data_IF_269215426790
#
_entry.id   IF_269215426790
#
_cell.length_a   1.000
_cell.length_b   1.000
_cell.length_c   1.000
_cell.angle_alpha   90.00
_cell.angle_beta   90.00
_cell.angle_gamma   90.00
#
_symmetry.space_group_name_H-M   'P 1'
#
loop_
_entity.id
_entity.type
_entity.pdbx_description
1 polymer ?
#
# COMPACT_ATOMS: atom_id res chain seq x y z
N UNK A 1 11.36 24.61 6.80
CA UNK A 1 10.25 23.94 7.11
C UNK A 1 9.41 23.78 6.19
N UNK A 2 8.45 22.86 5.83
CA UNK A 2 7.74 23.59 4.55
C UNK A 2 6.19 23.66 5.46
N UNK A 3 5.66 24.54 5.42
CA UNK A 3 4.94 25.14 6.88
C UNK A 3 2.48 24.30 5.92
N UNK A 4 2.61 23.35 6.90
CA UNK A 4 1.45 22.70 6.11
C UNK A 4 0.07 23.55 6.30
N UNK A 5 -0.75 23.90 5.37
CA UNK A 5 -1.29 24.90 5.32
C UNK A 5 -2.95 24.72 5.69
N UNK A 6 -2.92 23.00 5.87
CA UNK A 6 -3.96 22.68 6.20
C UNK A 6 -5.28 22.90 5.05
N UNK A 7 -5.27 23.16 4.22
CA UNK A 7 -6.53 23.37 3.07
C UNK A 7 -5.59 23.32 1.73
N UNK A 8 -6.54 22.80 0.92
CA UNK A 8 -6.71 22.58 -0.47
C UNK A 8 -6.61 23.45 -1.72
N UNK A 9 -5.89 23.73 -3.02
CA UNK A 9 -6.37 24.73 -4.17
C UNK A 9 -7.73 24.96 -3.86
N UNK A 10 -8.69 24.02 -4.18
CA UNK A 10 -10.01 24.24 -4.32
C UNK A 10 -10.72 24.27 -2.93
N UNK A 11 -10.21 25.06 -1.99
CA UNK A 11 -10.60 25.75 -0.34
C UNK A 11 -11.12 24.66 0.31
N UNK A 12 -10.93 23.17 0.24
CA UNK A 12 -11.52 21.94 1.02
C UNK A 12 -10.05 21.79 2.06
N UNK A 13 -10.55 20.88 2.67
CA UNK A 13 -9.64 20.35 3.68
C UNK A 13 -8.54 19.52 3.30
N UNK A 14 -7.62 19.71 3.40
CA UNK A 14 -6.44 18.65 3.15
C UNK A 14 -6.38 17.47 3.18
N UNK A 15 -6.48 16.68 2.85
CA UNK A 15 -6.60 14.96 2.58
C UNK A 15 -5.79 14.21 4.19
N UNK A 16 -4.85 14.91 4.32
CA UNK A 16 -3.99 14.20 5.26
C UNK A 16 -4.53 15.66 6.93
N UNK A 17 -4.85 16.19 6.47
CA UNK A 17 -5.03 16.94 7.71
C UNK A 17 -5.60 16.12 9.15
N UNK A 18 -6.73 15.53 8.89
CA UNK A 18 -7.08 14.84 10.65
C UNK A 18 -5.45 14.57 11.24
N UNK A 19 -5.05 13.65 10.44
CA UNK A 19 -3.42 12.80 11.00
C UNK A 19 -2.54 13.67 11.61
N UNK A 20 -2.31 14.84 11.00
CA UNK A 20 -1.67 16.26 10.80
C UNK A 20 -2.00 16.98 12.50
N UNK A 21 -3.57 16.65 12.73
CA UNK A 21 -3.97 17.25 14.07
C UNK A 21 -3.43 16.09 15.40
N UNK A 22 -3.64 15.10 15.01
CA UNK A 22 -2.96 14.03 15.85
C UNK A 22 -1.54 14.34 16.26
N UNK A 23 -0.71 14.26 14.97
CA UNK A 23 0.58 14.66 15.35
C UNK A 23 1.02 16.22 16.17
N UNK A 24 -0.02 17.06 15.60
CA UNK A 24 0.27 18.45 16.54
C UNK A 24 -0.56 18.34 18.42
N UNK A 25 -1.52 17.69 18.19
CA UNK A 25 -1.91 17.26 19.52
C UNK A 25 -1.01 16.59 20.43
N UNK A 26 -0.08 15.79 19.81
CA UNK A 26 1.14 14.87 20.60
C UNK A 26 1.85 15.78 21.17
N UNK A 27 2.56 16.89 19.90
CA UNK A 27 3.61 17.61 19.79
C UNK A 27 3.41 18.69 20.75
N UNK A 28 2.40 19.22 21.26
CA UNK A 28 2.35 20.34 22.05
C UNK A 28 2.02 19.74 23.32
N UNK A 29 1.42 18.33 23.88
CA UNK A 29 1.31 18.03 24.73
C UNK A 29 2.68 17.30 25.72
N UNK A 30 3.86 17.11 24.84
CA UNK A 30 5.08 16.23 25.48
C UNK A 30 6.05 16.85 25.80
N UNK A 31 7.19 16.66 26.35
CA UNK A 31 8.29 17.40 26.58
C UNK A 31 9.44 16.74 25.94
N UNK A 32 9.37 15.48 25.29
CA UNK A 32 10.34 15.28 24.26
C UNK A 32 9.58 14.88 22.77
N UNK A 33 8.89 15.72 21.91
CA UNK A 33 8.18 15.82 20.86
C UNK A 33 8.29 14.65 19.81
N UNK A 34 10.06 14.66 19.47
CA UNK A 34 10.43 14.09 18.71
C UNK A 34 10.55 12.34 18.74
N UNK A 35 10.96 12.31 19.90
CA UNK A 35 11.17 10.60 20.02
C UNK A 35 9.43 10.15 20.39
N UNK A 36 8.51 10.61 21.01
CA UNK A 36 7.58 10.18 21.95
C UNK A 36 6.30 10.64 20.85
N UNK A 37 6.27 11.09 19.29
CA UNK A 37 5.12 11.64 19.06
C UNK A 37 5.93 10.95 17.56
N UNK A 38 6.42 10.31 17.41
CA UNK A 38 7.37 9.97 16.06
C UNK A 38 6.01 9.10 15.20
N UNK A 39 5.49 8.46 15.77
CA UNK A 39 4.36 7.52 15.43
C UNK A 39 3.55 8.36 14.46
N UNK A 40 3.14 9.30 15.03
CA UNK A 40 2.11 10.27 14.80
C UNK A 40 2.20 11.13 13.45
N UNK A 41 4.12 10.93 13.61
CA UNK A 41 4.30 12.44 12.96
C UNK A 41 4.77 10.98 11.12
N UNK A 42 5.01 9.60 11.76
CA UNK A 42 5.48 8.55 10.46
C UNK A 42 3.83 8.29 9.94
N UNK A 43 3.00 8.14 10.34
CA UNK A 43 1.33 8.04 10.31
C UNK A 43 1.29 9.46 9.00
N UNK A 44 1.21 10.61 9.61
CA UNK A 44 1.13 11.98 8.53
C UNK A 44 2.46 11.79 7.48
N UNK A 45 3.62 11.52 7.78
CA UNK A 45 4.54 11.31 6.56
C UNK A 45 3.83 10.36 5.61
N UNK A 46 3.22 9.16 5.90
CA UNK A 46 2.81 7.96 5.26
C UNK A 46 1.43 8.45 4.44
N UNK A 47 0.44 9.23 5.38
CA UNK A 47 -0.42 9.87 4.01
C UNK A 47 -0.14 11.24 3.39
N UNK A 48 0.76 11.79 3.13
CA UNK A 48 1.73 12.61 2.39
C UNK A 48 2.41 11.41 1.44
N UNK A 49 3.31 10.75 1.60
CA UNK A 49 4.27 10.38 0.35
C UNK A 49 3.24 8.76 0.02
N UNK A 50 2.63 8.53 0.47
CA UNK A 50 2.17 7.06 0.57
C UNK A 50 2.92 5.63 0.46
N UNK A 51 3.95 6.11 0.54
CA UNK A 51 5.10 5.11 0.68
C UNK A 51 4.88 3.68 0.69
N UNK A 52 4.20 3.49 2.14
CA UNK A 52 3.94 2.15 2.54
C UNK A 52 2.77 1.34 1.78
N UNK A 53 1.98 2.43 1.06
CA UNK A 53 0.78 1.94 0.65
C UNK A 53 0.93 1.53 -0.85
N UNK A 54 1.97 2.34 -1.38
CA UNK A 54 2.60 2.18 -3.00
C UNK A 54 3.44 0.75 -2.76
N UNK A 55 4.09 0.91 -2.14
CA UNK A 55 5.02 -0.73 -1.69
C UNK A 55 4.28 -1.81 -1.66
N UNK A 56 3.23 -1.85 -1.00
CA UNK A 56 1.95 -3.06 -0.34
C UNK A 56 1.14 -3.08 -1.81
N UNK A 57 1.04 -1.61 -2.44
CA UNK A 57 0.15 -2.57 -4.08
C UNK A 57 0.83 -2.67 -4.95
N UNK A 58 2.16 -2.26 -5.45
CA UNK A 58 3.05 -3.15 -6.11
C UNK A 58 3.21 -4.93 -5.92
N UNK A 59 3.30 -4.95 -4.85
CA UNK A 59 3.84 -6.04 -4.07
C UNK A 59 2.34 -7.36 -4.22
N UNK A 60 0.70 -6.85 -4.29
CA UNK A 60 -0.02 -7.26 -4.55
C UNK A 60 -0.11 -7.21 -6.22
N UNK A 61 0.46 -6.28 -6.74
CA UNK A 61 0.37 -6.77 -8.29
C UNK A 61 1.08 -7.93 -9.14
N UNK A 62 2.03 -7.35 -8.07
CA UNK A 62 3.10 -8.45 -8.78
C UNK A 62 2.64 -10.41 -8.48
N UNK A 63 2.16 -10.36 -7.34
CA UNK A 63 1.65 -11.79 -6.67
C UNK A 63 0.29 -12.36 -7.82
N UNK A 64 -0.51 -11.40 -8.18
CA UNK A 64 -1.39 -11.25 -9.02
C UNK A 64 -1.11 -11.61 -10.74
N UNK A 65 -0.21 -10.98 -10.76
CA UNK A 65 0.57 -11.14 -11.89
C UNK A 65 1.00 -12.36 -12.13
N UNK A 66 1.59 -12.78 -11.03
CA UNK A 66 2.46 -14.51 -11.20
C UNK A 66 1.14 -15.29 -11.26
N UNK A 67 0.21 -15.28 -10.35
CA UNK A 67 -1.61 -15.56 -10.65
C UNK A 67 -2.37 -15.63 -12.19
N UNK A 68 -1.92 -14.96 -12.63
CA UNK A 68 -2.58 -15.08 -14.11
C UNK A 68 -1.57 -15.26 -15.14
N UNK A 69 -0.27 -15.46 -14.74
CA UNK A 69 0.61 -16.45 -15.40
C UNK A 69 0.55 -17.70 -15.51
N UNK A 70 0.41 -18.24 -13.79
CA UNK A 70 0.06 -19.69 -14.03
C UNK A 70 -1.24 -20.36 -14.53
N UNK A 71 -2.34 -19.22 -14.66
CA UNK A 71 -3.72 -19.34 -15.30
C UNK A 71 -3.49 -19.65 -16.68
N UNK A 72 -2.58 -18.83 -17.43
CA UNK A 72 -2.30 -19.19 -18.67
C UNK A 72 -2.83 -21.20 -19.41
N UNK A 73 -3.38 -20.97 -20.25
CA UNK A 73 -3.63 -22.61 -20.89
C UNK A 73 -2.27 -22.97 -21.52
N UNK A 74 -2.32 -24.21 -21.35
CA UNK A 74 -1.03 -25.20 -21.51
C UNK A 74 -1.83 -25.74 -22.87
N UNK A 75 -1.05 -25.38 -23.90
CA UNK A 75 -0.92 -26.43 -25.62
C UNK A 75 -0.79 -27.67 -25.10
N UNK A 76 -1.78 -28.43 -26.02
CA UNK A 76 -1.48 -30.19 -26.02
C UNK A 76 -1.33 -30.53 -26.91
N UNK A 77 -0.08 -31.23 -27.39
CA UNK A 77 0.17 -31.75 -28.83
C UNK A 77 -0.42 -32.60 -29.49
N UNK A 78 -1.05 -33.53 -28.17
CA UNK A 78 -1.68 -34.64 -28.83
C UNK A 78 -3.22 -34.51 -29.34
N UNK A 79 -3.94 -33.31 -28.71
CA UNK A 79 -5.27 -33.05 -28.94
C UNK A 79 -5.08 -31.85 -30.12
N UNK A 80 -3.97 -31.21 -30.30
CA UNK A 80 -4.09 -30.07 -31.12
C UNK A 80 -4.82 -28.97 -30.06
N UNK A 81 -4.76 -28.84 -28.74
CA UNK A 81 -5.84 -27.85 -28.47
C UNK A 81 -5.58 -27.48 -27.09
N UNK A 82 -5.43 -25.85 -26.91
CA UNK A 82 -5.28 -25.13 -25.33
C UNK A 82 -6.30 -25.56 -24.16
N UNK A 83 -5.50 -26.10 -23.32
CA UNK A 83 -6.36 -27.10 -21.87
C UNK A 83 -6.06 -25.66 -21.16
N UNK A 84 -7.28 -25.81 -20.03
CA UNK A 84 -7.05 -25.21 -18.94
C UNK A 84 -5.96 -25.44 -17.61
N UNK A 85 -5.02 -25.16 -17.01
CA UNK A 85 -4.44 -25.22 -16.37
C UNK A 85 -4.82 -25.69 -15.13
N UNK A 86 -5.04 -27.01 -14.41
CA UNK A 86 -5.47 -27.11 -13.37
C UNK A 86 -4.73 -26.38 -12.05
N UNK A 87 -4.86 -25.36 -11.55
CA UNK A 87 -4.19 -24.75 -10.25
C UNK A 87 -4.56 -25.70 -8.82
N UNK A 88 -3.55 -26.13 -8.47
CA UNK A 88 -3.46 -26.18 -6.75
C UNK A 88 -4.44 -25.80 -5.91
N UNK A 89 -5.42 -26.39 -5.25
CA UNK A 89 -6.64 -25.94 -4.62
C UNK A 89 -5.49 -25.02 -3.48
N UNK A 90 -4.31 -25.39 -3.07
CA UNK A 90 -3.29 -23.96 -2.05
C UNK A 90 -2.78 -23.08 -2.73
N UNK A 91 -3.13 -22.06 -2.81
CA UNK A 91 -2.07 -20.70 -3.38
C UNK A 91 -0.58 -21.00 -2.81
N UNK A 92 0.11 -21.63 -1.52
CA UNK A 92 0.82 -21.39 -0.51
C UNK A 92 1.60 -22.71 -1.42
N UNK A 93 1.17 -23.41 -1.77
CA UNK A 93 1.97 -24.69 -2.83
C UNK A 93 3.00 -24.35 -3.53
N UNK A 94 2.69 -22.74 -3.88
CA UNK A 94 4.12 -22.43 -5.15
C UNK A 94 4.87 -21.67 -4.55
N UNK A 95 4.90 -21.53 -3.70
CA UNK A 95 5.80 -20.44 -3.06
C UNK A 95 6.57 -21.27 -2.07
N UNK A 96 6.98 -22.03 -1.51
CA UNK A 96 7.84 -22.91 -1.04
C UNK A 96 9.57 -23.34 -2.06
#
# INVERSE_FOLDING_TARGET
MAYFHGMTIDGGVQRCYPVWLKFEECFKGETDPMEICRDQFDDYAECYRRRKEKRLNYRIKEELHKWKVLAIPQYNELTDSFEPVRLPADPDAYFN
#
